data_IF_918292110709
#
_entry.id   IF_918292110709
#
_cell.length_a   1.000
_cell.length_b   1.000
_cell.length_c   1.000
_cell.angle_alpha   90.00
_cell.angle_beta   90.00
_cell.angle_gamma   90.00
#
_symmetry.space_group_name_H-M   'P 1'
#
loop_
_entity.id
_entity.type
_entity.pdbx_description
1 polymer ?
#
# COMPACT_ATOMS: atom_id res chain seq x y z
N UNK A 1 -17.49 6.07 17.42
CA UNK A 1 -16.23 7.02 17.09
C UNK A 1 -16.40 7.11 15.77
N UNK A 2 -17.09 8.49 14.97
CA UNK A 2 -17.11 8.86 13.92
C UNK A 2 -17.22 10.59 13.86
N UNK A 3 -15.63 10.45 13.15
CA UNK A 3 -15.54 12.24 12.65
C UNK A 3 -16.16 12.15 10.85
N UNK A 4 -17.12 12.59 11.20
CA UNK A 4 -17.53 13.13 10.28
C UNK A 4 -16.88 14.10 9.58
N UNK A 5 -16.13 14.27 8.64
CA UNK A 5 -15.28 15.37 8.24
C UNK A 5 -16.44 16.50 7.59
N UNK A 6 -17.20 17.52 8.72
CA UNK A 6 -17.96 18.58 8.22
C UNK A 6 -17.08 19.41 7.69
N UNK A 7 -16.77 19.64 6.36
CA UNK A 7 -16.27 20.79 5.40
C UNK A 7 -17.10 21.76 5.83
N UNK A 8 -16.76 22.81 6.04
CA UNK A 8 -17.36 24.15 6.03
C UNK A 8 -17.83 24.54 5.15
N UNK A 9 -19.41 25.16 5.62
CA UNK A 9 -20.41 25.67 4.04
C UNK A 9 -19.67 26.35 3.22
N UNK A 10 -18.34 27.38 3.94
CA UNK A 10 -17.59 28.41 2.72
C UNK A 10 -16.72 27.75 1.78
N UNK A 11 -15.94 26.08 2.57
CA UNK A 11 -15.32 25.50 1.74
C UNK A 11 -15.61 24.94 0.55
N UNK A 12 -17.34 24.56 0.61
CA UNK A 12 -18.02 23.75 -0.07
C UNK A 12 -18.49 24.48 -1.03
N UNK A 13 -18.51 25.67 -0.87
CA UNK A 13 -18.86 26.85 -1.63
C UNK A 13 -18.06 27.41 -2.80
N UNK A 14 -16.57 27.32 -2.27
CA UNK A 14 -15.47 27.99 -2.52
C UNK A 14 -14.94 26.61 -3.62
N UNK A 15 -14.95 25.67 -3.40
CA UNK A 15 -14.82 24.12 -4.38
C UNK A 15 -15.59 24.04 -5.21
N UNK A 16 -17.56 24.22 -4.73
CA UNK A 16 -18.04 24.40 -5.88
C UNK A 16 -18.07 25.66 -7.03
N UNK A 17 -17.47 26.51 -6.45
CA UNK A 17 -17.49 28.08 -7.50
C UNK A 17 -16.29 27.77 -8.15
N UNK A 18 -15.20 26.84 -7.74
CA UNK A 18 -13.85 26.80 -8.67
C UNK A 18 -14.42 25.04 -9.30
N UNK A 19 -15.14 24.14 -9.46
CA UNK A 19 -15.25 23.49 -9.91
C UNK A 19 -16.61 24.01 -11.42
N UNK A 20 -17.18 25.19 -10.72
CA UNK A 20 -18.33 25.71 -11.68
C UNK A 20 -17.29 26.44 -12.90
N UNK A 21 -16.09 27.10 -12.37
CA UNK A 21 -15.27 27.93 -12.62
C UNK A 21 -14.34 27.16 -13.96
N UNK A 22 -13.96 26.03 -13.87
CA UNK A 22 -13.68 24.97 -14.39
C UNK A 22 -14.19 24.27 -15.66
N UNK A 23 -15.53 23.50 -15.44
CA UNK A 23 -16.25 24.02 -16.34
C UNK A 23 -16.48 24.55 -17.73
N UNK A 24 -17.03 26.18 -16.87
CA UNK A 24 -16.85 27.27 -18.05
C UNK A 24 -15.47 27.76 -18.49
N UNK A 25 -14.45 27.37 -18.03
CA UNK A 25 -13.04 27.97 -18.59
C UNK A 25 -12.49 27.14 -19.93
N UNK A 26 -13.03 26.13 -20.22
CA UNK A 26 -12.29 24.90 -21.02
C UNK A 26 -11.86 25.27 -22.33
N UNK A 27 -13.19 26.28 -23.40
CA UNK A 27 -12.37 26.58 -24.47
C UNK A 27 -12.39 27.95 -24.26
N UNK A 28 -12.46 28.94 -23.70
CA UNK A 28 -12.50 30.69 -24.00
C UNK A 28 -10.75 31.07 -23.51
N UNK A 29 -10.20 30.36 -22.44
CA UNK A 29 -9.18 30.48 -21.84
C UNK A 29 -7.87 29.78 -22.92
N UNK A 30 -8.12 29.10 -23.78
CA UNK A 30 -7.04 28.23 -24.61
C UNK A 30 -6.36 29.46 -25.62
N UNK A 31 -6.67 30.39 -25.99
CA UNK A 31 -6.41 31.61 -26.84
C UNK A 31 -5.87 32.24 -26.30
N UNK A 32 -5.37 32.48 -24.88
CA UNK A 32 -4.72 33.48 -24.58
C UNK A 32 -4.42 33.24 -23.25
N UNK A 33 -3.54 31.94 -23.35
CA UNK A 33 -3.13 31.26 -22.01
C UNK A 33 -1.67 32.51 -21.27
N UNK A 34 -1.39 32.61 -20.57
CA UNK A 34 -0.66 33.71 -19.81
C UNK A 34 0.65 32.74 -19.77
N UNK A 35 2.10 33.33 -20.13
CA UNK A 35 3.13 31.69 -19.94
C UNK A 35 2.60 31.42 -18.12
N UNK A 36 2.42 30.06 -18.24
CA UNK A 36 2.30 29.83 -16.31
C UNK A 36 4.13 29.67 -16.10
N UNK A 37 4.03 30.21 -14.86
CA UNK A 37 5.12 30.02 -14.53
C UNK A 37 6.18 28.06 -14.82
N UNK A 38 7.54 28.12 -15.17
CA UNK A 38 7.96 27.18 -15.23
C UNK A 38 7.95 26.25 -14.15
N UNK A 39 8.34 26.67 -12.94
CA UNK A 39 7.94 26.37 -11.62
C UNK A 39 6.39 25.49 -10.93
N UNK A 40 5.68 25.99 -11.63
CA UNK A 40 4.49 25.20 -11.89
C UNK A 40 4.35 23.80 -13.12
N UNK A 41 4.65 24.40 -13.66
CA UNK A 41 4.94 23.40 -14.76
C UNK A 41 5.51 21.79 -14.14
N UNK A 42 6.51 22.08 -13.90
CA UNK A 42 7.48 21.05 -13.27
C UNK A 42 6.95 20.35 -12.17
N UNK A 43 6.28 21.23 -11.46
CA UNK A 43 5.86 20.53 -10.04
C UNK A 43 4.46 19.62 -10.68
N UNK A 44 3.80 20.05 -11.37
CA UNK A 44 2.93 19.34 -12.16
C UNK A 44 3.20 17.87 -13.06
N UNK A 45 3.93 18.42 -13.89
CA UNK A 45 4.35 16.89 -14.19
C UNK A 45 4.85 16.28 -13.40
N UNK A 46 5.88 16.45 -12.48
CA UNK A 46 6.72 15.70 -11.35
C UNK A 46 5.57 14.88 -11.09
N UNK A 47 4.02 15.84 -10.12
CA UNK A 47 3.31 14.72 -9.77
C UNK A 47 2.63 13.89 -10.47
N UNK A 48 2.31 14.64 -11.96
CA UNK A 48 1.09 13.31 -13.03
C UNK A 48 2.40 12.05 -12.80
N UNK A 49 3.98 12.17 -13.49
CA UNK A 49 5.00 11.02 -13.79
C UNK A 49 4.98 10.39 -12.20
N UNK A 50 5.08 10.93 -10.97
CA UNK A 50 5.10 9.99 -10.04
C UNK A 50 3.89 9.38 -9.60
N UNK A 51 2.28 10.06 -10.11
CA UNK A 51 1.46 8.90 -9.71
C UNK A 51 1.25 8.00 -10.63
N UNK A 52 1.81 8.59 -11.90
CA UNK A 52 1.81 7.29 -13.02
C UNK A 52 2.43 5.92 -12.51
N UNK A 53 3.99 6.20 -12.13
CA UNK A 53 4.64 5.08 -11.53
C UNK A 53 4.46 4.46 -10.60
N UNK A 54 3.39 5.60 -9.38
CA UNK A 54 2.68 4.11 -8.48
C UNK A 54 2.00 3.27 -8.94
N UNK A 55 0.75 3.72 -10.04
CA UNK A 55 0.04 2.88 -10.84
C UNK A 55 0.73 1.70 -11.01
N UNK A 56 1.43 2.01 -12.14
CA UNK A 56 2.54 0.84 -12.43
C UNK A 56 2.84 -0.18 -11.56
N UNK A 57 3.55 0.44 -10.02
CA UNK A 57 4.36 -0.45 -9.34
C UNK A 57 2.70 -1.24 -8.53
N UNK A 58 1.64 -0.45 -8.39
CA UNK A 58 0.28 -1.33 -7.76
C UNK A 58 0.22 -2.23 -8.37
N UNK A 59 0.11 -2.47 -10.10
CA UNK A 59 0.01 -3.17 -11.00
C UNK A 59 1.13 -4.55 -10.49
N UNK A 60 2.65 -4.17 -10.86
CA UNK A 60 3.52 -5.18 -10.82
C UNK A 60 3.01 -5.86 -9.03
N UNK A 61 2.98 -5.22 -8.33
CA UNK A 61 2.73 -5.59 -6.67
C UNK A 61 1.67 -7.02 -6.75
N UNK A 62 -0.05 -6.43 -7.74
CA UNK A 62 -0.68 -7.17 -7.15
C UNK A 62 -0.19 -8.98 -8.41
N UNK A 63 0.39 -8.05 -9.58
CA UNK A 63 0.96 -9.31 -10.21
C UNK A 63 1.95 -10.46 -9.50
N UNK A 64 2.94 -9.48 -8.71
CA UNK A 64 3.67 -10.66 -7.84
C UNK A 64 2.75 -10.96 -6.79
N UNK A 65 1.89 -10.41 -6.18
CA UNK A 65 1.34 -11.40 -5.20
C UNK A 65 0.67 -12.26 -5.66
N UNK A 66 0.05 -12.25 -6.84
CA UNK A 66 -1.04 -13.40 -7.91
C UNK A 66 -0.34 -14.49 -7.60
N UNK A 67 1.21 -14.31 -8.26
CA UNK A 67 2.24 -15.55 -8.96
C UNK A 67 2.57 -15.98 -7.78
N UNK A 68 3.42 -15.29 -6.69
CA UNK A 68 3.57 -15.79 -5.21
C UNK A 68 2.29 -16.59 -4.49
N UNK A 69 1.26 -16.44 -4.34
CA UNK A 69 0.01 -17.17 -3.90
C UNK A 69 0.01 -18.30 -5.11
N UNK A 70 -0.10 -18.40 -5.99
CA UNK A 70 -0.27 -19.69 -7.11
C UNK A 70 0.79 -20.74 -6.65
N UNK A 71 2.18 -19.87 -6.62
CA UNK A 71 3.96 -20.75 -6.24
C UNK A 71 3.37 -21.85 -4.88
N UNK A 72 3.10 -20.73 -4.06
CA UNK A 72 2.40 -21.35 -2.74
C UNK A 72 1.64 -22.33 -2.56
N UNK A 73 0.60 -22.81 -3.70
CA UNK A 73 -0.91 -23.44 -3.38
C UNK A 73 0.31 -24.46 -4.06
N UNK A 74 1.06 -24.41 -5.55
CA UNK A 74 1.82 -25.44 -6.00
C UNK A 74 2.36 -26.20 -5.47
N UNK A 75 2.93 -25.38 -4.85
CA UNK A 75 4.36 -26.31 -3.77
C UNK A 75 3.88 -27.28 -2.62
N UNK A 76 2.69 -27.23 -2.32
CA UNK A 76 1.90 -28.06 -1.34
C UNK A 76 2.66 -27.90 0.14
N UNK A 77 3.06 -26.92 0.34
CA UNK A 77 3.76 -27.00 1.63
C UNK A 77 3.21 -27.25 2.88
N UNK A 78 3.64 -27.83 3.90
CA UNK A 78 2.65 -28.10 5.20
C UNK A 78 3.57 -28.17 6.48
N UNK A 79 2.87 -27.80 7.69
CA UNK A 79 3.62 -27.61 8.73
C UNK A 79 2.63 -28.82 9.25
N UNK A 80 3.91 -29.75 10.33
CA UNK A 80 3.45 -30.80 11.14
C UNK A 80 3.69 -30.42 12.61
N UNK A 81 2.33 -30.06 13.45
CA UNK A 81 1.81 -29.66 14.76
C UNK A 81 3.14 -30.76 15.29
N UNK A 82 3.28 -30.97 16.56
CA UNK A 82 3.86 -32.14 17.86
C UNK A 82 2.84 -32.99 17.97
N UNK A 83 1.83 -32.47 17.48
CA UNK A 83 0.46 -33.41 17.57
C UNK A 83 0.42 -34.14 16.53
N UNK A 84 0.60 -33.87 15.47
CA UNK A 84 0.41 -34.85 14.14
C UNK A 84 -0.25 -33.83 13.28
N UNK A 85 -1.09 -32.92 13.68
CA UNK A 85 -2.56 -32.04 12.57
C UNK A 85 -1.39 -31.37 11.97
N UNK A 86 -1.99 -31.39 10.55
CA UNK A 86 -1.39 -30.75 9.15
C UNK A 86 -2.34 -29.50 8.98
N UNK A 87 -0.96 -28.41 8.90
CA UNK A 87 -1.58 -27.19 9.12
C UNK A 87 -1.20 -26.48 7.25
N UNK A 88 -1.42 -25.93 5.99
CA UNK A 88 -0.91 -25.68 5.26
C UNK A 88 -0.24 -24.32 5.33
N UNK A 89 0.92 -24.39 4.87
CA UNK A 89 1.79 -22.87 4.91
C UNK A 89 1.27 -21.96 3.59
N UNK A 90 1.09 -20.40 3.63
CA UNK A 90 0.55 -19.60 2.80
C UNK A 90 0.05 -18.20 3.60
N UNK A 91 0.13 -17.50 2.72
CA UNK A 91 -0.99 -16.49 3.21
C UNK A 91 -2.43 -16.14 3.00
N UNK A 92 -2.87 -16.97 3.37
CA UNK A 92 -4.73 -16.99 2.79
C UNK A 92 -5.54 -17.74 3.36
N UNK A 93 -6.68 -17.53 3.40
CA UNK A 93 -7.66 -18.63 3.84
C UNK A 93 -7.29 -19.10 5.61
N UNK A 94 -7.35 -20.11 5.50
CA UNK A 94 -6.88 -21.37 6.63
C UNK A 94 -5.17 -21.80 6.53
N UNK A 95 -4.33 -20.88 5.93
CA UNK A 95 -2.86 -21.32 6.04
C UNK A 95 -2.31 -20.56 6.90
N UNK A 96 -1.01 -20.66 7.74
CA UNK A 96 -0.42 -20.14 8.60
C UNK A 96 1.30 -20.01 7.89
N UNK A 97 1.11 -18.73 8.30
CA UNK A 97 2.84 -18.38 8.19
C UNK A 97 4.26 -19.39 8.51
N UNK A 98 5.16 -19.48 7.70
CA UNK A 98 6.23 -19.84 8.50
C UNK A 98 6.40 -19.69 9.97
N UNK A 99 6.82 -18.39 10.15
CA UNK A 99 6.97 -17.28 11.03
C UNK A 99 5.75 -17.23 12.58
N UNK A 100 4.62 -17.26 12.05
CA UNK A 100 3.81 -17.92 13.01
C UNK A 100 3.36 -19.41 13.23
N UNK A 101 4.22 -20.26 12.71
CA UNK A 101 3.97 -21.76 12.65
C UNK A 101 5.19 -22.13 13.94
N UNK A 102 5.94 -21.48 13.64
CA UNK A 102 7.28 -21.66 14.83
C UNK A 102 6.98 -21.13 15.94
N UNK A 103 6.31 -19.79 16.35
CA UNK A 103 5.88 -19.50 17.20
C UNK A 103 4.82 -20.60 18.02
N UNK A 104 3.47 -21.13 17.11
CA UNK A 104 3.18 -21.90 17.61
C UNK A 104 3.37 -23.45 17.95
N UNK A 105 4.78 -23.99 17.49
CA UNK A 105 5.16 -25.07 18.14
C UNK A 105 6.03 -24.51 19.43
N UNK A 106 6.55 -23.40 19.52
CA UNK A 106 7.04 -23.13 20.46
C UNK A 106 6.06 -23.03 21.41
N UNK A 107 4.74 -22.85 21.77
CA UNK A 107 3.43 -22.61 22.31
C UNK A 107 3.43 -24.06 22.80
N UNK A 108 3.01 -24.61 21.97
CA UNK A 108 2.69 -26.51 22.00
C UNK A 108 3.87 -27.36 22.80
N UNK A 109 5.02 -27.39 22.90
CA UNK A 109 5.92 -27.27 23.79
C UNK A 109 6.55 -26.97 25.36
N UNK A 110 5.53 -25.82 25.28
CA UNK A 110 4.85 -24.76 26.89
C UNK A 110 4.47 -25.86 27.29
N UNK A 111 2.58 -25.84 26.40
CA UNK A 111 2.23 -27.09 26.89
C UNK A 111 2.57 -27.98 27.45
N UNK A 112 2.98 -28.95 26.21
CA UNK A 112 3.35 -30.35 26.52
C UNK A 112 4.37 -30.59 27.92
N UNK A 113 5.24 -29.52 27.89
CA UNK A 113 5.72 -29.90 29.11
C UNK A 113 5.38 -29.74 30.74
N UNK A 114 4.17 -28.78 30.51
CA UNK A 114 3.43 -28.29 31.89
C UNK A 114 2.75 -29.33 31.83
N UNK A 115 1.98 -30.07 30.84
CA UNK A 115 0.96 -31.24 31.58
C UNK A 115 1.70 -32.78 31.46
N UNK A 116 3.00 -32.66 31.32
CA UNK A 116 3.86 -33.55 31.38
C UNK A 116 3.48 -34.32 32.69
N UNK A 117 3.09 -35.12 32.99
CA UNK A 117 3.38 -36.46 34.50
C UNK A 117 4.54 -36.40 34.94
N UNK A 118 5.79 -36.95 34.14
CA UNK A 118 6.50 -37.84 34.26
C UNK A 118 8.12 -37.17 33.28
N UNK A 119 9.45 -37.64 33.86
CA UNK A 119 10.37 -37.02 32.95
C UNK A 119 10.73 -38.33 31.22
N UNK A 120 9.94 -38.79 31.31
CA UNK A 120 9.76 -39.57 30.01
C UNK A 120 8.95 -39.13 29.15
N UNK A 121 7.57 -38.55 29.67
CA UNK A 121 6.62 -37.55 28.78
C UNK A 121 7.65 -35.98 28.33
N UNK A 122 8.19 -35.75 29.87
CA UNK A 122 9.18 -34.10 29.15
C UNK A 122 10.13 -34.64 27.61
N UNK A 123 10.85 -36.14 28.08
CA UNK A 123 11.20 -36.40 26.70
C UNK A 123 11.02 -36.59 25.68
N UNK A 124 10.06 -36.95 25.81
CA UNK A 124 9.03 -37.27 24.28
C UNK A 124 8.37 -35.91 23.37
N UNK A 125 7.90 -35.00 24.61
CA UNK A 125 7.49 -34.00 24.16
C UNK A 125 9.10 -33.05 23.42
N UNK A 126 9.68 -32.95 23.99
CA UNK A 126 10.96 -32.45 23.07
C UNK A 126 11.50 -33.51 21.84
N UNK A 127 11.60 -34.31 21.85
CA UNK A 127 11.64 -35.13 20.49
C UNK A 127 10.49 -34.93 19.59
N UNK A 128 9.29 -34.60 20.04
CA UNK A 128 8.31 -34.45 18.87
C UNK A 128 8.36 -33.30 18.56
N UNK A 129 8.69 -31.75 19.08
CA UNK A 129 9.30 -30.85 19.32
C UNK A 129 10.46 -30.66 17.65
N UNK A 130 11.66 -31.10 18.45
CA UNK A 130 12.61 -31.21 17.78
C UNK A 130 12.39 -31.51 16.48
N UNK A 131 11.78 -32.82 16.02
CA UNK A 131 11.42 -33.90 14.93
C UNK A 131 10.63 -32.53 14.12
N UNK A 132 9.11 -32.37 14.78
CA UNK A 132 8.36 -30.91 13.75
C UNK A 132 9.35 -29.92 13.46
N UNK A 133 10.21 -29.12 13.99
CA UNK A 133 10.92 -28.24 14.17
C UNK A 133 11.87 -28.09 13.18
N UNK A 134 12.11 -29.48 12.73
CA UNK A 134 13.69 -29.69 11.97
C UNK A 134 12.35 -29.66 10.85
N UNK A 135 11.48 -30.49 10.30
CA UNK A 135 10.33 -30.56 9.07
C UNK A 135 9.42 -29.16 9.09
N UNK A 136 9.58 -28.47 9.66
CA UNK A 136 9.28 -26.84 9.77
C UNK A 136 10.26 -25.85 8.79
N UNK A 137 11.79 -26.22 9.47
CA UNK A 137 12.75 -25.69 8.90
C UNK A 137 12.85 -25.57 7.59
N UNK A 138 13.21 -26.88 6.74
CA UNK A 138 12.89 -27.49 5.67
C UNK A 138 11.71 -27.04 4.97
N UNK A 139 10.72 -27.01 5.72
CA UNK A 139 9.13 -26.55 4.87
C UNK A 139 9.33 -24.80 4.62
N UNK A 140 9.98 -24.44 5.67
CA UNK A 140 10.30 -22.93 5.65
C UNK A 140 11.23 -22.56 4.95
N UNK A 141 12.41 -22.90 4.51
CA UNK A 141 13.41 -22.74 3.27
C UNK A 141 12.76 -22.72 1.98
N UNK A 142 11.71 -23.67 1.75
CA UNK A 142 11.20 -24.07 0.46
C UNK A 142 10.15 -22.78 0.72
N UNK A 143 9.54 -21.88 1.55
CA UNK A 143 8.55 -21.48 1.63
C UNK A 143 8.62 -19.87 1.06
N UNK A 144 10.46 -19.69 1.48
CA UNK A 144 11.11 -18.86 1.40
C UNK A 144 11.77 -18.31 0.12
N UNK A 145 11.98 -19.63 -0.42
CA UNK A 145 12.74 -19.72 -1.47
C UNK A 145 11.77 -19.55 -2.55
N UNK A 146 10.27 -19.69 -2.59
CA UNK A 146 9.12 -19.52 -3.44
C UNK A 146 9.10 -18.13 -3.29
N UNK A 147 9.03 -17.31 -1.91
CA UNK A 147 8.62 -16.22 -2.13
C UNK A 147 9.36 -15.48 -2.31
N UNK A 148 10.74 -15.36 -2.60
CA UNK A 148 11.79 -15.17 -3.13
C UNK A 148 12.12 -14.47 -4.92
N UNK A 149 11.45 -16.07 -5.24
CA UNK A 149 11.55 -16.29 -6.88
C UNK A 149 10.19 -15.50 -7.58
N UNK A 150 9.33 -14.97 -6.25
CA UNK A 150 7.58 -14.65 -7.01
C UNK A 150 7.91 -13.39 -7.21
N UNK A 151 8.98 -12.51 -7.28
CA UNK A 151 9.60 -10.85 -6.99
C UNK A 151 8.67 -10.40 -5.86
N UNK A 152 8.11 -10.85 -5.19
CA UNK A 152 6.78 -10.08 -4.27
C UNK A 152 8.00 -8.80 -3.29
N UNK A 153 9.02 -9.45 -2.97
CA UNK A 153 9.97 -8.55 -2.63
C UNK A 153 10.39 -7.31 -3.09
N UNK A 154 11.14 -7.40 -4.47
CA UNK A 154 11.50 -6.50 -5.06
C UNK A 154 10.20 -5.68 -5.20
N UNK A 155 8.70 -6.76 -5.56
CA UNK A 155 7.73 -5.13 -6.08
C UNK A 155 6.89 -4.66 -4.77
N UNK A 156 7.59 -5.25 -3.47
CA UNK A 156 6.74 -3.99 -2.49
C UNK A 156 8.11 -2.99 -2.04
N UNK A 157 9.30 -3.58 -2.57
CA UNK A 157 10.47 -2.29 -2.62
C UNK A 157 10.29 -1.28 -3.23
N UNK A 158 9.58 -1.84 -4.62
CA UNK A 158 9.10 -0.67 -5.61
C UNK A 158 8.05 0.42 -5.40
N UNK A 159 7.15 -0.49 -4.67
CA UNK A 159 5.75 -0.04 -4.27
C UNK A 159 6.28 1.02 -2.95
N UNK A 160 7.34 0.64 -2.32
CA UNK A 160 7.72 1.89 -1.19
C UNK A 160 8.41 2.88 -1.89
N UNK A 161 9.26 2.95 -2.57
CA UNK A 161 10.05 3.97 -3.78
C UNK A 161 8.91 4.93 -3.90
N UNK A 162 8.30 4.38 -5.02
CA UNK A 162 7.18 4.67 -5.95
C UNK A 162 6.30 5.73 -5.05
N UNK A 163 5.73 5.29 -3.87
CA UNK A 163 5.12 5.33 -2.51
C UNK A 163 5.86 7.20 -1.72
N UNK A 164 7.23 6.90 -1.88
CA UNK A 164 8.14 7.94 -1.24
C UNK A 164 7.99 8.91 -2.62
N UNK A 165 8.38 8.70 -3.65
CA UNK A 165 8.32 9.42 -4.71
C UNK A 165 7.34 10.59 -5.14
N UNK A 166 6.18 9.34 -4.91
CA UNK A 166 4.43 10.51 -5.20
C UNK A 166 4.43 10.91 -3.97
N UNK A 167 4.66 10.68 -2.55
CA UNK A 167 4.25 11.61 -1.46
C UNK A 167 5.14 12.76 -1.58
N UNK A 168 6.30 12.39 -2.00
CA UNK A 168 6.94 14.14 -2.07
C UNK A 168 7.15 15.09 -3.03
N UNK A 169 6.78 14.69 -4.41
CA UNK A 169 5.93 15.18 -5.34
C UNK A 169 4.49 15.77 -5.07
N UNK A 170 3.60 14.94 -4.06
CA UNK A 170 2.53 16.05 -3.77
C UNK A 170 2.90 17.09 -2.44
N UNK A 171 3.64 16.53 -1.82
CA UNK A 171 3.62 17.64 -1.23
C UNK A 171 4.60 19.24 -1.69
N UNK A 172 5.47 18.79 -2.71
CA UNK A 172 6.00 19.93 -3.79
C UNK A 172 4.63 20.48 -4.06
N UNK A 173 3.70 19.89 -4.59
CA UNK A 173 3.13 20.74 -5.49
C UNK A 173 1.86 21.23 -4.33
N UNK A 174 1.59 20.69 -3.42
CA UNK A 174 0.66 21.35 -1.71
C UNK A 174 0.92 22.84 -1.56
N UNK A 175 2.67 22.49 -1.49
CA UNK A 175 3.54 24.03 -1.05
C UNK A 175 2.92 25.25 -1.98
N UNK A 176 2.58 24.66 -3.47
CA UNK A 176 3.04 26.07 -4.13
C UNK A 176 1.47 26.78 -4.00
N UNK A 177 2.03 27.96 -3.56
CA UNK A 177 0.74 28.51 -3.57
C UNK A 177 0.47 29.59 -5.33
N UNK A 178 -0.62 29.48 -5.77
CA UNK A 178 -0.82 30.37 -7.11
C UNK A 178 -1.43 31.84 -6.73
N UNK A 179 -0.89 32.27 -7.68
CA UNK A 179 -1.15 33.83 -7.88
C UNK A 179 -1.45 34.17 -8.41
N UNK A 180 -2.65 33.55 -9.35
CA UNK A 180 -3.37 33.94 -10.67
C UNK A 180 -4.48 32.91 -11.65
N UNK A 181 -5.21 33.53 -11.32
CA UNK A 181 -6.41 32.38 -12.21
C UNK A 181 -6.04 31.37 -13.16
N UNK A 182 -5.02 31.98 -13.88
CA UNK A 182 -4.70 30.90 -14.97
C UNK A 182 -3.84 29.76 -14.28
N UNK A 183 -3.20 29.48 -12.82
CA UNK A 183 -2.37 29.20 -11.94
C UNK A 183 -3.18 28.14 -11.45
N UNK A 184 -4.33 28.51 -10.98
CA UNK A 184 -5.30 28.10 -11.06
C UNK A 184 -6.29 27.41 -11.53
N UNK A 185 -6.37 27.58 -12.68
CA UNK A 185 -7.05 26.73 -13.35
C UNK A 185 -6.17 25.15 -14.07
N UNK A 186 -4.99 25.76 -13.94
CA UNK A 186 -3.74 24.67 -14.53
C UNK A 186 -3.61 23.24 -13.50
N UNK A 187 -3.84 23.90 -12.26
CA UNK A 187 -3.74 22.95 -10.86
C UNK A 187 -4.90 22.11 -11.22
N UNK A 188 -6.42 22.70 -11.61
CA UNK A 188 -7.59 21.68 -11.32
C UNK A 188 -7.11 20.77 -12.20
N UNK A 189 -7.14 20.87 -13.86
CA UNK A 189 -7.03 20.38 -14.50
C UNK A 189 -6.04 19.48 -14.55
N UNK A 190 -4.54 19.61 -13.55
CA UNK A 190 -3.94 18.55 -13.42
C UNK A 190 -4.58 17.33 -12.27
N UNK A 191 -4.70 17.41 -11.00
CA UNK A 191 -5.66 17.27 -10.25
C UNK A 191 -7.03 16.41 -11.07
N UNK A 192 -7.86 17.06 -11.85
CA UNK A 192 -8.17 15.84 -12.94
C UNK A 192 -8.04 15.26 -13.74
N UNK A 193 -6.86 15.37 -13.95
CA UNK A 193 -6.58 14.55 -15.16
C UNK A 193 -5.32 13.23 -14.55
N UNK A 194 -4.63 13.72 -13.27
CA UNK A 194 -4.48 12.42 -12.68
C UNK A 194 -5.37 11.84 -11.52
N UNK A 195 -6.92 12.01 -11.49
CA UNK A 195 -8.04 11.48 -10.53
C UNK A 195 -7.66 11.19 -9.40
N UNK A 196 -8.86 10.63 -8.56
CA UNK A 196 -8.46 9.83 -7.57
C UNK A 196 -7.80 8.45 -7.80
N UNK A 197 -7.26 8.66 -6.60
CA UNK A 197 -6.17 7.34 -6.60
C UNK A 197 -6.69 6.40 -5.79
N UNK A 198 -7.25 5.24 -6.10
CA UNK A 198 -8.20 4.08 -5.91
C UNK A 198 -6.91 3.31 -4.79
N UNK A 199 -6.91 3.29 -3.22
CA UNK A 199 -6.29 2.72 -2.63
C UNK A 199 -5.29 3.81 -1.56
N UNK A 200 -5.86 4.98 -1.48
CA UNK A 200 -5.22 5.70 -0.06
C UNK A 200 -5.47 6.72 -0.41
N UNK A 201 -5.91 7.37 0.47
CA UNK A 201 -6.41 9.19 1.25
C UNK A 201 -4.69 9.74 0.51
N UNK A 202 -3.98 9.41 -0.22
CA UNK A 202 -3.10 10.07 -0.02
C UNK A 202 -3.18 11.14 -1.90
N UNK A 203 -3.79 11.12 -2.71
CA UNK A 203 -4.26 12.29 -3.49
C UNK A 203 -3.94 13.38 -2.79
N UNK A 204 -3.86 14.44 -3.60
CA UNK A 204 -4.73 15.93 -3.26
C UNK A 204 -5.61 15.72 -3.15
N UNK A 205 -6.18 16.24 -2.51
CA UNK A 205 -8.08 16.13 -2.35
C UNK A 205 -8.58 17.83 -2.28
N UNK A 206 -9.86 17.84 -2.53
CA UNK A 206 -10.76 18.87 -2.68
C UNK A 206 -10.42 19.84 -1.38
N UNK A 207 -10.03 19.32 -0.25
CA UNK A 207 -9.52 20.77 0.74
C UNK A 207 -7.83 21.09 0.37
N UNK A 208 -7.03 19.83 -0.04
CA UNK A 208 -5.91 20.76 -0.19
C UNK A 208 -5.85 21.16 -1.64
N UNK A 209 -6.72 21.71 -2.47
CA UNK A 209 -7.02 22.88 -3.22
C UNK A 209 -7.82 24.01 -2.58
N UNK A 210 -8.64 23.67 -1.90
CA UNK A 210 -9.29 24.82 -1.11
C UNK A 210 -8.17 25.57 0.25
N UNK A 211 -7.17 24.96 0.33
CA UNK A 211 -6.24 25.37 0.71
C UNK A 211 -5.15 26.19 0.24
N UNK A 212 -4.85 25.35 -0.66
CA UNK A 212 -4.20 26.16 -1.93
C UNK A 212 -4.85 27.71 -2.22
N UNK A 213 -6.04 27.46 -2.49
CA UNK A 213 -7.02 28.85 -2.76
C UNK A 213 -7.64 30.17 -1.93
N UNK A 214 -6.88 29.87 -0.72
CA UNK A 214 -7.47 30.71 0.19
C UNK A 214 -6.41 32.30 0.13
N UNK A 215 -5.12 31.94 -0.81
CA UNK A 215 -4.76 33.39 -0.44
C UNK A 215 -4.92 34.18 -1.59
N UNK A 216 -5.59 33.54 -2.81
CA UNK A 216 -5.84 34.09 -4.21
C UNK A 216 -7.01 34.78 -4.27
N UNK A 217 -7.78 35.04 -2.94
CA UNK A 217 -9.32 35.88 -2.44
C UNK A 217 -8.73 37.03 -2.32
#
# INVERSE_FOLDING_TARGET
MDTQNVLSRRSLLKASSVLAASVMAAPAAAIAAPALPDTLKSLMAEYADAADGMRLTDAARIEARVRRDKMLADGNLVFVSMHGEATRLGERGATIRPDLAFEQLEDDLVVALTEASNANDKRRARRNHADAKRLLTKQAERYYAIVGQSGWEQAIEAENEAYQRFKAARQSLRDYRPQTMPEVAALIRCFDAVGLYPGSENGLGVRDLANMLDEVA
#
